data_IF_440397567371
#
_entry.id   IF_440397567371
#
_cell.length_a   1.000
_cell.length_b   1.000
_cell.length_c   1.000
_cell.angle_alpha   90.00
_cell.angle_beta   90.00
_cell.angle_gamma   90.00
#
_symmetry.space_group_name_H-M   'P 1'
#
loop_
_entity.id
_entity.type
_entity.pdbx_description
1 polymer ?
#
# COMPACT_ATOMS: atom_id res chain seq x y z
N UNK A 1 -31.28 -42.57 41.79
CA UNK A 1 -30.73 -41.27 41.23
C UNK A 1 -29.53 -41.39 41.08
N UNK A 2 -28.62 -41.56 40.59
CA UNK A 2 -27.24 -41.53 40.26
C UNK A 2 -26.82 -40.01 39.71
N UNK A 3 -26.69 -38.99 41.12
CA UNK A 3 -26.10 -37.68 40.49
C UNK A 3 -25.07 -38.69 40.42
N UNK A 4 -24.17 -37.97 38.89
CA UNK A 4 -22.85 -38.18 38.35
C UNK A 4 -22.41 -37.09 38.51
N UNK A 5 -21.12 -36.95 38.80
CA UNK A 5 -20.49 -35.17 39.19
C UNK A 5 -19.96 -35.15 37.55
N UNK A 6 -21.29 -33.90 37.34
CA UNK A 6 -20.73 -33.46 35.98
C UNK A 6 -19.85 -32.36 35.68
N UNK A 7 -19.52 -31.93 36.69
CA UNK A 7 -18.27 -30.63 37.31
C UNK A 7 -17.05 -30.82 36.15
N UNK A 8 -16.73 -32.63 36.18
CA UNK A 8 -15.42 -32.58 35.34
C UNK A 8 -15.46 -32.44 33.73
N UNK A 9 -16.75 -33.00 34.04
CA UNK A 9 -17.09 -33.18 31.98
C UNK A 9 -17.35 -31.99 31.53
N UNK A 10 -17.98 -30.64 31.90
CA UNK A 10 -18.07 -29.41 31.50
C UNK A 10 -16.69 -28.55 31.40
N UNK A 11 -15.53 -28.97 31.95
CA UNK A 11 -13.99 -28.00 31.98
C UNK A 11 -13.65 -28.97 30.85
N UNK A 12 -13.65 -29.89 30.53
CA UNK A 12 -13.30 -31.18 29.84
C UNK A 12 -14.09 -30.46 28.05
N UNK A 13 -14.91 -30.81 28.03
CA UNK A 13 -15.47 -29.88 27.04
C UNK A 13 -15.31 -28.43 26.26
N UNK A 14 -15.56 -27.74 27.61
CA UNK A 14 -14.79 -26.47 27.27
C UNK A 14 -13.61 -26.40 26.68
N UNK A 15 -12.41 -27.41 26.68
CA UNK A 15 -10.88 -27.02 26.78
C UNK A 15 -11.50 -28.36 25.52
N UNK A 16 -12.16 -28.76 25.00
CA UNK A 16 -12.18 -29.28 23.64
C UNK A 16 -12.75 -28.54 22.86
N UNK A 17 -13.81 -27.78 23.18
CA UNK A 17 -14.13 -27.22 22.20
C UNK A 17 -13.34 -25.69 22.18
N UNK A 18 -12.47 -25.04 22.99
CA UNK A 18 -11.74 -24.12 22.66
C UNK A 18 -10.75 -24.59 21.64
N UNK A 19 -10.13 -25.82 21.51
CA UNK A 19 -8.66 -26.22 20.75
C UNK A 19 -10.35 -26.33 19.53
N UNK A 20 -10.93 -26.87 19.34
CA UNK A 20 -11.67 -26.85 18.17
C UNK A 20 -12.03 -25.45 17.55
N UNK A 21 -12.07 -24.79 18.17
CA UNK A 21 -12.39 -23.33 17.66
C UNK A 21 -11.06 -22.74 17.40
N UNK A 22 -10.20 -22.98 18.49
CA UNK A 22 -8.35 -22.52 17.63
C UNK A 22 -7.97 -23.61 16.28
N UNK A 23 -8.24 -24.40 16.49
CA UNK A 23 -7.73 -25.16 15.04
C UNK A 23 -8.63 -24.71 14.00
N UNK A 24 -9.94 -23.94 13.77
CA UNK A 24 -10.81 -23.28 12.71
C UNK A 24 -9.79 -21.76 12.59
N UNK A 25 -9.63 -20.62 13.64
CA UNK A 25 -9.72 -19.79 13.62
C UNK A 25 -8.13 -19.37 13.17
N UNK A 26 -7.31 -19.92 13.42
CA UNK A 26 -5.82 -19.86 13.07
C UNK A 26 -5.69 -20.50 11.43
N UNK A 27 -6.43 -21.08 11.39
CA UNK A 27 -6.00 -21.08 9.42
C UNK A 27 -6.95 -19.90 8.69
N UNK A 28 -8.02 -19.40 9.27
CA UNK A 28 -9.04 -18.87 8.83
C UNK A 28 -8.12 -17.03 8.66
N UNK A 29 -7.91 -16.90 10.13
CA UNK A 29 -6.94 -15.56 10.09
C UNK A 29 -5.97 -15.76 9.68
N UNK A 30 -5.15 -16.77 9.19
CA UNK A 30 -4.00 -16.57 8.36
C UNK A 30 -4.60 -16.23 6.77
N UNK A 31 -5.97 -16.73 6.25
CA UNK A 31 -6.35 -17.01 4.88
C UNK A 31 -6.39 -15.40 4.96
N UNK A 32 -6.88 -14.46 5.79
CA UNK A 32 -7.80 -13.25 5.85
C UNK A 32 -6.54 -12.21 5.64
N UNK A 33 -5.32 -12.82 6.69
CA UNK A 33 -3.98 -11.87 6.53
C UNK A 33 -3.18 -11.91 4.87
N UNK A 34 -3.41 -13.03 4.56
CA UNK A 34 -2.85 -13.65 3.22
C UNK A 34 -3.78 -12.71 1.71
N UNK A 35 -4.92 -12.49 2.02
CA UNK A 35 -5.35 -11.51 1.51
C UNK A 35 -5.34 -9.88 1.67
N UNK A 36 -5.04 -9.81 2.54
CA UNK A 36 -4.99 -8.56 3.00
C UNK A 36 -3.73 -7.84 2.70
N UNK A 37 -2.78 -8.65 2.75
CA UNK A 37 -1.44 -9.08 2.09
C UNK A 37 -1.00 -8.30 0.91
N UNK A 38 -2.13 -9.55 0.15
CA UNK A 38 -1.51 -9.72 -1.20
C UNK A 38 -2.10 -8.49 -2.17
N UNK A 39 -3.18 -7.75 -1.53
CA UNK A 39 -3.57 -7.27 -2.50
C UNK A 39 -3.43 -5.41 -1.92
N UNK A 40 -2.21 -5.10 -0.73
CA UNK A 40 -1.52 -4.73 -0.48
C UNK A 40 -0.27 -4.16 -1.05
N UNK A 41 0.45 -5.67 -1.30
CA UNK A 41 1.87 -5.24 -2.83
C UNK A 41 1.43 -5.28 -3.72
N UNK A 42 0.12 -5.71 -4.72
CA UNK A 42 0.24 -5.36 -5.83
C UNK A 42 -0.04 -3.97 -5.93
N UNK A 43 -0.98 -3.43 -5.28
CA UNK A 43 -1.21 -1.65 -4.89
C UNK A 43 0.08 -1.27 -4.76
N UNK A 44 1.21 -1.73 -3.90
CA UNK A 44 2.41 -0.78 -3.64
C UNK A 44 3.26 -0.81 -4.90
N UNK A 45 3.20 -2.19 -5.77
CA UNK A 45 4.45 -2.54 -6.84
C UNK A 45 3.59 -1.39 -8.08
N UNK A 46 2.16 -1.34 -8.72
CA UNK A 46 1.60 -0.68 -9.48
C UNK A 46 2.00 1.28 -8.87
N UNK A 47 1.72 1.53 -7.77
CA UNK A 47 1.97 2.71 -7.28
C UNK A 47 3.68 3.03 -7.84
N UNK A 48 4.68 1.89 -7.25
CA UNK A 48 6.12 2.15 -7.97
C UNK A 48 5.89 2.23 -9.08
N UNK A 49 5.52 1.72 -9.91
CA UNK A 49 5.60 1.84 -11.45
C UNK A 49 4.87 3.20 -12.22
N UNK A 50 3.69 3.08 -11.08
CA UNK A 50 3.12 4.70 -11.77
C UNK A 50 4.32 5.86 -11.49
N UNK A 51 4.88 5.69 -10.64
CA UNK A 51 5.34 7.08 -10.29
C UNK A 51 6.92 7.01 -10.78
N UNK A 52 7.72 5.73 -11.47
CA UNK A 52 9.17 5.82 -12.12
C UNK A 52 8.63 5.95 -13.40
N UNK A 53 7.53 5.83 -14.23
CA UNK A 53 7.13 5.91 -15.25
C UNK A 53 7.04 7.43 -15.51
N UNK A 54 6.40 8.32 -14.45
CA UNK A 54 6.07 9.37 -14.62
C UNK A 54 7.60 10.40 -14.37
N UNK A 55 8.52 10.00 -13.73
CA UNK A 55 9.95 10.57 -13.34
C UNK A 55 10.39 10.74 -14.43
N UNK A 56 10.36 9.41 -15.23
CA UNK A 56 11.15 8.88 -16.66
C UNK A 56 10.86 10.29 -17.88
N UNK A 57 9.05 10.40 -17.62
CA UNK A 57 8.21 11.20 -18.32
C UNK A 57 9.27 12.85 -17.77
N UNK A 58 8.78 12.72 -16.72
CA UNK A 58 9.40 14.36 -16.66
C UNK A 58 11.32 14.37 -16.51
N UNK A 59 11.60 13.61 -16.88
CA UNK A 59 13.17 13.73 -17.24
C UNK A 59 13.20 14.13 -18.46
N UNK A 60 12.44 14.11 -19.41
CA UNK A 60 12.52 14.23 -20.87
C UNK A 60 12.00 15.51 -21.39
N UNK A 61 11.39 16.31 -20.12
CA UNK A 61 10.57 17.54 -20.25
C UNK A 61 11.41 18.69 -20.38
N UNK A 62 11.87 19.64 -21.22
CA UNK A 62 12.52 20.88 -20.53
C UNK A 62 12.05 21.32 -19.40
N UNK A 63 11.29 21.65 -19.14
CA UNK A 63 10.37 22.19 -17.91
C UNK A 63 9.28 21.45 -17.10
N UNK A 64 10.09 21.57 -15.84
CA UNK A 64 9.17 20.83 -15.09
C UNK A 64 8.40 21.59 -14.02
N UNK A 65 6.96 21.58 -13.84
CA UNK A 65 6.18 22.02 -12.74
C UNK A 65 5.50 21.48 -11.98
N UNK A 66 5.36 21.77 -10.63
CA UNK A 66 4.65 21.39 -9.73
C UNK A 66 3.29 21.27 -10.50
N UNK A 67 2.66 19.92 -10.33
CA UNK A 67 1.03 19.16 -10.81
C UNK A 67 0.67 18.42 -10.37
N UNK A 68 -0.81 18.01 -10.06
CA UNK A 68 -1.51 16.93 -9.76
C UNK A 68 -1.84 16.62 -10.70
N UNK A 69 -2.08 15.02 -11.06
CA UNK A 69 -2.62 14.49 -12.33
C UNK A 69 -3.50 13.44 -11.27
N UNK A 70 -4.39 12.64 -12.25
CA UNK A 70 -5.31 11.56 -12.25
C UNK A 70 -5.16 10.36 -13.30
N UNK A 71 -4.69 9.50 -12.45
CA UNK A 71 -4.07 8.39 -14.01
C UNK A 71 -5.21 6.94 -13.66
N UNK A 72 -5.49 6.33 -14.18
CA UNK A 72 -6.52 5.30 -14.20
C UNK A 72 -5.69 4.00 -14.71
N UNK A 73 -5.03 3.31 -13.58
CA UNK A 73 -4.68 1.63 -14.01
C UNK A 73 -5.64 0.61 -13.91
N UNK A 74 -6.18 0.30 -14.76
CA UNK A 74 -7.51 -0.79 -14.99
C UNK A 74 -8.70 -0.15 -14.56
N UNK A 75 -9.42 -0.48 -13.48
CA UNK A 75 -10.85 -0.20 -12.66
C UNK A 75 -10.47 1.05 -11.71
N UNK A 76 -8.90 1.21 -11.07
CA UNK A 76 -8.86 2.00 -10.15
C UNK A 76 -7.63 3.24 -10.53
N UNK A 77 -8.42 4.21 -9.76
CA UNK A 77 -7.99 5.91 -10.25
C UNK A 77 -7.36 5.93 -9.10
N UNK A 78 -5.76 6.94 -9.11
CA UNK A 78 -4.47 7.27 -8.82
C UNK A 78 -4.61 8.28 -9.08
N UNK A 79 -3.85 9.13 -8.07
CA UNK A 79 -3.46 10.37 -8.30
C UNK A 79 -1.96 10.48 -7.91
N UNK A 80 -1.37 11.21 -9.14
CA UNK A 80 -0.30 11.47 -8.69
C UNK A 80 -0.08 12.80 -8.51
N UNK A 81 1.22 13.22 -7.36
CA UNK A 81 1.67 14.27 -6.77
C UNK A 81 3.13 14.96 -7.64
N UNK A 82 3.35 15.89 -7.78
CA UNK A 82 4.93 16.00 -8.93
C UNK A 82 4.70 17.66 -7.95
N UNK A 83 6.01 17.52 -7.11
CA UNK A 83 6.68 18.73 -6.44
C UNK A 83 8.02 18.78 -7.08
N UNK A 84 8.54 20.20 -7.40
CA UNK A 84 9.61 20.38 -7.60
C UNK A 84 10.14 21.50 -6.84
N UNK A 85 11.46 21.41 -6.49
CA UNK A 85 12.14 22.14 -5.21
C UNK A 85 13.27 22.58 -5.86
N UNK A 86 13.70 23.70 -5.98
CA UNK A 86 15.04 24.38 -6.44
C UNK A 86 15.77 24.30 -5.55
N UNK A 87 17.11 23.73 -5.58
CA UNK A 87 18.45 24.04 -4.71
C UNK A 87 20.00 24.16 -4.99
N UNK A 88 20.11 25.45 -5.38
CA UNK A 88 21.79 25.77 -5.97
C UNK A 88 21.49 25.15 -7.34
N UNK A 89 20.55 25.11 -8.09
CA UNK A 89 21.29 25.00 -9.48
C UNK A 89 20.42 23.45 -9.74
N UNK A 90 20.46 22.55 -8.73
CA UNK A 90 19.94 21.40 -9.21
C UNK A 90 18.49 21.58 -8.86
N UNK A 91 17.11 20.46 -9.66
CA UNK A 91 16.41 20.65 -9.44
C UNK A 91 15.80 19.17 -8.45
N UNK A 92 15.23 19.15 -7.22
CA UNK A 92 14.82 18.18 -7.04
C UNK A 92 13.42 17.98 -7.09
N UNK A 93 13.21 16.75 -7.50
CA UNK A 93 11.96 16.27 -8.12
C UNK A 93 11.32 15.48 -7.58
N UNK A 94 9.98 15.24 -6.85
CA UNK A 94 9.19 14.44 -5.84
C UNK A 94 7.96 13.90 -6.91
N UNK A 95 7.67 12.86 -7.19
CA UNK A 95 6.51 12.02 -7.74
C UNK A 95 5.73 11.66 -6.31
N UNK A 96 4.82 12.16 -5.84
CA UNK A 96 4.22 11.07 -5.00
C UNK A 96 2.51 10.57 -5.32
N UNK A 97 2.66 9.03 -4.86
CA UNK A 97 1.24 8.91 -5.56
C UNK A 97 0.28 7.93 -4.37
N UNK A 98 -0.49 8.62 -4.75
CA UNK A 98 -2.24 8.25 -3.75
C UNK A 98 -3.09 7.46 -4.44
N UNK A 99 -3.54 6.20 -3.76
CA UNK A 99 -5.08 6.03 -4.10
C UNK A 99 -6.01 6.49 -3.47
N UNK A 100 -6.77 7.09 -4.95
CA UNK A 100 -7.80 8.52 -4.31
C UNK A 100 -9.11 7.78 -3.41
N UNK A 101 -9.23 6.69 -2.94
CA UNK A 101 -10.55 6.28 -2.17
C UNK A 101 -9.87 6.11 -0.65
N UNK A 102 -8.16 5.67 -0.55
CA UNK A 102 -7.88 5.98 0.51
C UNK A 102 -7.22 7.21 0.75
N UNK A 103 -7.07 8.01 0.31
CA UNK A 103 -5.81 8.84 0.85
C UNK A 103 -4.54 8.94 0.96
N UNK A 104 -4.03 6.97 1.16
CA UNK A 104 -2.95 6.97 1.44
C UNK A 104 -2.25 7.19 0.69
N UNK A 105 -0.51 7.88 1.07
CA UNK A 105 0.54 7.27 -0.19
C UNK A 105 1.06 6.32 0.30
N UNK A 106 1.11 5.57 -1.17
CA UNK A 106 1.68 4.13 -1.63
C UNK A 106 2.99 4.50 -1.99
N UNK A 107 3.39 5.36 -3.16
CA UNK A 107 4.76 5.27 -3.24
C UNK A 107 4.79 6.77 -3.49
N UNK A 108 6.65 6.65 -3.23
CA UNK A 108 7.32 8.33 -3.39
C UNK A 108 8.50 8.01 -4.18
N UNK A 109 8.91 8.57 -5.30
CA UNK A 109 10.06 8.69 -6.01
C UNK A 109 10.60 10.04 -6.04
N UNK A 110 11.93 10.11 -5.45
CA UNK A 110 12.65 11.31 -5.83
C UNK A 110 13.53 11.14 -6.43
N UNK A 111 14.15 12.85 -7.21
CA UNK A 111 15.19 12.30 -8.04
C UNK A 111 15.90 13.66 -8.16
N UNK A 112 17.02 13.75 -8.31
CA UNK A 112 17.65 14.96 -9.06
C UNK A 112 18.05 15.39 -10.07
N UNK A 113 17.82 16.91 -10.93
CA UNK A 113 18.61 16.86 -11.81
C UNK A 113 18.95 18.88 -12.11
N UNK A 114 20.17 18.41 -13.24
CA UNK A 114 20.93 19.93 -13.43
C UNK A 114 20.03 20.65 -13.69
N UNK A 115 19.53 21.91 -13.44
CA UNK A 115 18.65 22.58 -14.40
C UNK A 115 19.65 23.20 -15.12
N UNK A 116 18.98 23.14 -16.37
CA UNK A 116 19.46 23.09 -17.86
C UNK A 116 19.71 25.01 -17.77
N UNK A 117 20.90 25.07 -17.97
CA UNK A 117 21.09 26.62 -17.96
C UNK A 117 21.09 26.88 -19.30
N UNK A 118 19.61 27.80 -19.86
CA UNK A 118 18.79 28.16 -21.24
C UNK A 118 20.24 29.54 -21.48
N UNK A 119 21.08 29.55 -21.88
CA UNK A 119 21.80 30.41 -22.62
C UNK A 119 20.91 30.86 -23.79
#
# INVERSE_FOLDING_TARGET
MIFKDEKGYTIVESIVANALFLAVLIPALMLLGKFTLYNSGEEKIVAQELAKAKVELLLQQNTIDAAVEQRYHGKIKWLLKTEVTDRNGLQEITVSVYRTKQGKQLAEFKTLRYKSFQR
#
